data_IF_892265202988
#
_entry.id   IF_892265202988
#
_cell.length_a   1.000
_cell.length_b   1.000
_cell.length_c   1.000
_cell.angle_alpha   90.00
_cell.angle_beta   90.00
_cell.angle_gamma   90.00
#
_symmetry.space_group_name_H-M   'P 1'
#
loop_
_entity.id
_entity.type
_entity.pdbx_description
1 polymer ?
#
# COMPACT_ATOMS: atom_id res chain seq x y z
N UNK A 1 -26.14 7.73 -13.54
CA UNK A 1 -25.00 7.56 -14.15
C UNK A 1 -23.81 7.34 -12.65
N UNK A 2 -23.65 6.24 -12.70
CA UNK A 2 -22.25 6.21 -11.69
C UNK A 2 -21.01 7.38 -12.21
N UNK A 3 -20.36 8.23 -11.56
CA UNK A 3 -19.11 8.54 -12.19
C UNK A 3 -18.38 7.86 -11.67
N UNK A 4 -17.38 7.35 -13.01
CA UNK A 4 -16.38 6.44 -12.68
C UNK A 4 -15.50 7.13 -11.47
N UNK A 5 -15.38 6.25 -10.20
CA UNK A 5 -14.44 7.14 -9.51
C UNK A 5 -12.67 7.73 -9.86
N UNK A 6 -12.38 8.74 -10.20
CA UNK A 6 -11.56 9.14 -10.30
C UNK A 6 -9.92 8.43 -9.15
N UNK A 7 -9.40 7.94 -9.23
CA UNK A 7 -8.37 6.78 -7.97
C UNK A 7 -7.17 8.04 -8.13
N UNK A 8 -6.46 8.48 -7.28
CA UNK A 8 -5.54 9.48 -7.09
C UNK A 8 -4.53 8.99 -6.23
N UNK A 9 -4.59 7.84 -5.61
CA UNK A 9 -3.76 7.10 -4.94
C UNK A 9 -4.12 5.83 -4.30
N UNK A 10 -2.81 4.85 -4.98
CA UNK A 10 -3.20 3.75 -4.06
C UNK A 10 -2.05 3.33 -3.28
N UNK A 11 -2.62 2.68 -2.05
CA UNK A 11 -1.54 2.38 -0.88
C UNK A 11 -1.62 0.94 -0.65
N UNK A 12 -0.39 0.46 -0.34
CA UNK A 12 -0.30 -1.05 -0.76
C UNK A 12 0.82 -1.61 0.61
N UNK A 13 -0.08 -2.24 1.76
CA UNK A 13 -0.07 -2.71 2.81
C UNK A 13 0.72 -4.07 2.60
N UNK A 14 1.82 -4.91 3.44
CA UNK A 14 2.43 -6.10 3.84
C UNK A 14 2.99 -6.11 4.68
N UNK A 15 3.50 -7.35 4.52
CA UNK A 15 4.32 -8.34 5.49
C UNK A 15 5.09 -9.31 5.27
N UNK A 16 5.48 -10.07 6.02
CA UNK A 16 6.32 -11.49 5.03
C UNK A 16 4.81 -12.02 4.39
N UNK A 17 5.84 -12.79 3.35
CA UNK A 17 5.21 -12.94 2.02
C UNK A 17 4.96 -12.29 1.09
N UNK A 18 4.92 -10.98 1.55
CA UNK A 18 4.17 -9.71 0.33
C UNK A 18 5.30 -9.57 -0.66
N UNK A 19 6.40 -9.34 -0.89
CA UNK A 19 7.54 -8.97 -1.55
C UNK A 19 7.34 -9.57 -3.15
N UNK A 20 6.84 -10.73 -2.62
CA UNK A 20 6.92 -11.25 -4.34
C UNK A 20 5.71 -11.35 -5.27
N UNK A 21 4.57 -11.10 -4.41
CA UNK A 21 3.25 -10.55 -4.83
C UNK A 21 3.36 -9.04 -5.55
N UNK A 22 4.47 -7.99 -4.97
CA UNK A 22 4.91 -6.71 -5.15
C UNK A 22 5.92 -6.44 -6.46
N UNK A 23 6.75 -7.66 -6.48
CA UNK A 23 8.11 -7.67 -7.70
C UNK A 23 7.09 -8.10 -9.27
N UNK A 24 6.22 -9.10 -8.76
CA UNK A 24 5.03 -9.49 -9.56
C UNK A 24 4.22 -8.87 -10.40
N UNK A 25 3.50 -7.64 -9.54
CA UNK A 25 2.42 -6.22 -9.68
C UNK A 25 4.01 -5.75 -10.28
N UNK A 26 4.81 -5.27 -9.91
CA UNK A 26 5.72 -4.20 -11.10
C UNK A 26 6.18 -4.32 -12.12
N UNK A 27 6.12 -5.82 -12.59
CA UNK A 27 6.79 -6.08 -13.76
C UNK A 27 5.82 -6.30 -14.66
N UNK A 28 4.56 -6.23 -14.29
CA UNK A 28 3.06 -5.88 -15.31
C UNK A 28 2.36 -5.12 -15.34
N UNK A 29 2.86 -3.68 -14.33
CA UNK A 29 2.12 -2.39 -14.19
C UNK A 29 2.91 -1.68 -16.29
N UNK A 30 1.77 -1.04 -16.63
CA UNK A 30 1.90 -0.61 -17.35
C UNK A 30 2.98 0.98 -17.43
N UNK A 31 4.02 1.45 -17.90
CA UNK A 31 5.16 2.48 -17.30
C UNK A 31 4.87 3.63 -18.11
N UNK A 32 3.17 3.85 -17.81
CA UNK A 32 2.31 5.42 -17.88
C UNK A 32 1.24 5.57 -16.99
N UNK A 33 1.29 5.11 -16.17
CA UNK A 33 0.48 4.84 -14.66
C UNK A 33 0.16 6.20 -14.29
N UNK A 34 -1.02 6.84 -14.31
CA UNK A 34 -0.86 8.14 -13.63
C UNK A 34 -1.39 8.21 -12.34
N UNK A 35 -1.12 7.20 -11.59
CA UNK A 35 -1.65 6.97 -9.94
C UNK A 35 -0.36 7.03 -9.66
N UNK A 36 -0.12 7.81 -8.39
CA UNK A 36 1.17 7.36 -7.34
C UNK A 36 0.40 5.84 -6.55
N UNK A 37 1.62 5.20 -6.71
CA UNK A 37 1.47 3.75 -5.60
C UNK A 37 2.59 3.90 -4.53
N UNK A 38 1.77 3.78 -2.95
CA UNK A 38 2.58 3.86 -1.71
C UNK A 38 2.79 2.37 -0.94
N UNK A 39 3.95 2.29 -1.11
CA UNK A 39 3.86 0.47 -0.82
C UNK A 39 4.66 0.45 0.70
N UNK A 40 4.00 0.13 1.74
CA UNK A 40 4.68 -0.07 3.31
C UNK A 40 4.19 -1.44 3.58
N UNK A 41 5.60 -1.55 3.85
CA UNK A 41 5.88 -3.38 4.34
C UNK A 41 7.21 -3.27 5.48
N UNK A 42 6.48 -4.34 6.65
CA UNK A 42 6.91 -4.33 7.58
C UNK A 42 8.64 -4.87 7.12
N UNK A 43 9.59 -4.01 7.61
CA UNK A 43 11.23 -4.71 7.48
C UNK A 43 12.00 -4.06 8.94
N UNK A 44 12.99 -4.60 8.53
CA UNK A 44 13.79 -4.10 9.92
C UNK A 44 14.83 -3.11 9.91
N UNK A 45 14.72 -2.01 10.38
CA UNK A 45 15.49 -1.10 10.63
C UNK A 45 17.05 -1.03 9.96
N UNK A 46 17.62 -1.83 9.63
CA UNK A 46 19.22 -2.44 9.37
C UNK A 46 19.08 -2.55 7.68
N UNK A 47 17.74 -2.55 7.20
CA UNK A 47 17.30 -2.95 5.81
C UNK A 47 18.07 -2.01 4.52
N UNK A 48 17.90 -0.63 5.03
CA UNK A 48 18.57 0.23 3.69
C UNK A 48 17.76 0.66 2.67
N UNK A 49 18.87 1.18 2.21
CA UNK A 49 17.90 1.20 0.22
C UNK A 49 17.61 0.01 -0.36
N UNK A 50 17.97 -1.21 -0.16
CA UNK A 50 17.63 -2.53 -0.58
C UNK A 50 16.57 -2.69 -1.03
N UNK A 51 15.55 -2.26 -0.51
CA UNK A 51 14.35 -2.95 -1.52
C UNK A 51 14.01 -1.45 -2.44
N UNK A 52 14.75 -0.65 -2.07
CA UNK A 52 13.97 0.19 -3.69
C UNK A 52 15.11 -0.46 -4.59
N UNK A 53 16.02 -0.53 -4.36
CA UNK A 53 16.99 -0.65 -5.28
C UNK A 53 16.87 -1.95 -6.13
N UNK A 54 16.08 -3.22 -5.58
CA UNK A 54 15.61 -4.30 -5.70
C UNK A 54 14.37 -4.30 -7.01
N UNK A 55 13.38 -3.61 -6.33
CA UNK A 55 11.95 -2.94 -6.77
C UNK A 55 12.69 -2.54 -8.07
N UNK A 56 13.60 -1.01 -8.06
CA UNK A 56 13.87 -0.70 -9.44
C UNK A 56 14.20 -1.37 -10.71
N UNK A 57 14.60 -2.82 -10.25
CA UNK A 57 15.25 -4.11 -11.34
C UNK A 57 14.34 -4.43 -12.15
N UNK A 58 13.12 -4.25 -11.44
CA UNK A 58 11.86 -4.96 -12.19
C UNK A 58 10.55 -3.71 -12.75
N UNK A 59 11.03 -2.41 -12.75
CA UNK A 59 9.63 -1.62 -13.75
C UNK A 59 10.70 -0.44 -14.27
N UNK A 60 10.16 0.43 -14.90
CA UNK A 60 10.88 1.46 -15.34
C UNK A 60 9.98 2.62 -14.75
N UNK A 61 8.99 2.52 -13.64
CA UNK A 61 8.25 3.71 -12.80
C UNK A 61 9.28 3.71 -11.87
N UNK A 62 9.69 5.35 -11.67
CA UNK A 62 10.81 5.59 -10.57
C UNK A 62 10.49 5.11 -9.34
N UNK A 63 11.38 4.26 -8.92
CA UNK A 63 10.94 3.99 -7.20
C UNK A 63 11.98 5.02 -6.05
N UNK A 64 11.20 5.04 -5.38
CA UNK A 64 11.69 6.52 -4.46
C UNK A 64 11.40 5.94 -3.22
N UNK A 65 12.51 5.81 -2.19
CA UNK A 65 11.94 6.02 -0.87
C UNK A 65 11.71 6.93 -0.39
N UNK A 66 10.37 7.16 0.41
CA UNK A 66 9.81 8.38 0.89
C UNK A 66 11.31 9.12 2.59
N UNK A 67 11.50 10.17 1.57
CA UNK A 67 12.19 11.61 2.86
C UNK A 67 11.00 12.07 3.19
N UNK A 68 11.47 12.56 4.36
CA UNK A 68 10.40 13.65 5.28
C UNK A 68 10.34 15.09 4.44
N UNK A 69 8.72 15.48 4.02
CA UNK A 69 8.10 16.22 3.07
C UNK A 69 8.57 15.89 1.70
N UNK A 70 8.16 14.47 1.52
CA UNK A 70 8.26 14.36 0.21
C UNK A 70 7.19 14.92 -0.54
N UNK A 71 7.36 15.28 -1.66
CA UNK A 71 6.33 15.51 -2.80
C UNK A 71 5.96 14.88 -3.72
N UNK A 72 4.83 14.00 -3.57
CA UNK A 72 4.00 12.83 -4.39
C UNK A 72 4.21 13.07 -5.97
N UNK A 73 4.34 12.88 -6.72
CA UNK A 73 3.97 12.86 -8.15
C UNK A 73 3.48 11.51 -8.66
N UNK A 74 2.65 11.89 -9.83
CA UNK A 74 2.16 10.58 -10.30
C UNK A 74 3.42 10.07 -11.17
N UNK A 75 2.74 8.43 -11.94
CA UNK A 75 3.74 7.58 -11.79
C UNK A 75 4.93 7.50 -11.40
N UNK A 76 4.86 7.23 -9.94
CA UNK A 76 5.66 6.89 -9.50
C UNK A 76 5.25 5.88 -8.19
N UNK A 77 6.14 5.06 -7.33
CA UNK A 77 6.15 4.19 -6.62
C UNK A 77 7.07 4.46 -5.61
N UNK A 78 6.39 4.87 -4.59
CA UNK A 78 7.04 4.88 -3.52
C UNK A 78 6.75 3.92 -2.09
N UNK A 79 8.56 3.90 -1.34
CA UNK A 79 8.75 2.55 -0.17
C UNK A 79 8.45 3.48 0.69
N UNK A 80 7.81 3.08 1.69
CA UNK A 80 7.87 3.94 3.09
C UNK A 80 8.84 3.45 3.48
N UNK A 81 10.15 4.53 4.74
CA UNK A 81 11.57 3.74 4.77
C UNK A 81 10.87 2.77 6.10
N UNK A 82 11.81 2.17 6.64
CA UNK A 82 12.03 1.64 7.81
C UNK A 82 12.27 2.44 9.46
N UNK A 83 11.30 2.17 10.21
CA UNK A 83 11.57 3.04 11.23
C UNK A 83 10.65 4.43 11.21
N UNK A 84 10.00 4.17 10.33
CA UNK A 84 9.03 5.90 10.30
C UNK A 84 7.78 5.17 10.23
N UNK A 85 6.60 5.58 10.81
CA UNK A 85 5.24 5.85 10.29
C UNK A 85 5.18 7.06 8.93
N UNK A 86 4.17 6.89 7.78
CA UNK A 86 4.43 7.21 6.99
C UNK A 86 2.95 8.10 7.01
N UNK A 87 2.58 9.52 6.69
CA UNK A 87 1.42 9.99 7.01
C UNK A 87 1.71 11.09 6.03
N UNK A 88 0.45 11.23 5.10
CA UNK A 88 -0.06 12.25 4.60
C UNK A 88 -0.57 14.01 5.18
N UNK A 89 0.43 14.82 4.97
CA UNK A 89 -0.35 16.12 4.75
C UNK A 89 -1.54 16.69 4.29
N UNK A 90 -1.27 16.35 2.83
CA UNK A 90 -2.34 16.78 1.95
C UNK A 90 -2.02 15.35 0.57
N UNK A 91 -2.91 15.87 -0.59
CA UNK A 91 -2.99 14.99 -1.63
C UNK A 91 -1.28 14.97 -2.34
N UNK A 92 -0.57 15.89 -2.05
CA UNK A 92 0.62 15.77 -2.35
C UNK A 92 2.15 15.55 -1.54
N UNK A 93 1.64 16.37 -0.31
CA UNK A 93 2.78 16.14 0.40
C UNK A 93 2.44 15.01 1.84
N UNK A 94 4.13 14.18 1.80
CA UNK A 94 3.85 12.98 3.06
C UNK A 94 5.01 13.53 3.96
N UNK A 95 4.86 13.06 4.99
CA UNK A 95 5.64 13.54 6.14
C UNK A 95 5.99 11.81 6.99
N UNK A 96 7.11 12.01 7.47
CA UNK A 96 7.85 10.78 8.26
C UNK A 96 7.61 11.24 10.02
N UNK A 97 7.27 10.23 10.58
CA UNK A 97 6.53 9.89 12.21
C UNK A 97 7.26 9.07 12.47
N UNK A 98 8.33 9.86 13.85
CA UNK A 98 9.20 9.05 14.18
C UNK A 98 8.32 8.29 16.28
N UNK A 99 6.89 8.93 16.01
CA UNK A 99 6.55 8.36 17.26
C UNK A 99 6.71 6.58 17.42
N UNK A 100 5.72 6.59 18.73
CA UNK A 100 5.78 5.16 19.05
C UNK A 100 5.17 4.09 18.42
N UNK A 101 5.77 2.73 18.47
CA UNK A 101 5.33 1.77 17.64
C UNK A 101 4.15 1.55 17.86
N UNK A 102 2.96 1.31 16.73
CA UNK A 102 1.40 0.75 16.93
C UNK A 102 1.38 -0.44 16.04
N UNK A 103 0.74 -1.21 16.97
CA UNK A 103 0.99 -2.75 16.77
C UNK A 103 2.07 -3.16 16.76
N UNK A 104 3.01 -2.83 17.72
CA UNK A 104 4.67 -3.44 17.43
C UNK A 104 4.96 -2.94 16.33
N UNK A 105 4.57 -2.17 15.25
CA UNK A 105 5.26 -2.10 14.33
C UNK A 105 5.49 -0.34 13.76
N UNK A 106 6.71 -0.56 13.37
CA UNK A 106 6.70 0.85 12.60
C UNK A 106 7.92 1.15 11.25
N UNK A 107 7.51 1.09 9.84
CA UNK A 107 6.15 1.82 9.73
C UNK A 107 5.01 1.02 10.02
N UNK A 108 4.01 1.33 10.45
CA UNK A 108 2.55 0.73 10.67
C UNK A 108 1.80 0.95 9.25
N UNK A 109 0.88 -0.07 9.05
CA UNK A 109 0.29 0.16 7.79
C UNK A 109 -1.69 0.56 7.76
N UNK A 110 -2.01 0.29 9.23
CA UNK A 110 -3.12 1.28 10.14
C UNK A 110 -2.65 2.53 9.82
N UNK A 111 -1.59 2.97 10.04
CA UNK A 111 -1.18 4.14 10.69
C UNK A 111 -1.41 5.27 9.14
N UNK A 112 -0.51 4.32 7.90
CA UNK A 112 -0.62 5.16 7.03
C UNK A 112 -1.79 5.02 6.31
N UNK A 113 -2.90 3.95 6.00
CA UNK A 113 -3.86 3.69 5.61
C UNK A 113 -5.14 4.92 6.36
N UNK A 114 -4.76 5.14 7.35
CA UNK A 114 -5.77 5.78 8.18
C UNK A 114 -5.87 7.61 7.71
N UNK A 115 -4.35 7.67 7.86
CA UNK A 115 -3.97 9.10 7.18
C UNK A 115 -4.35 9.14 5.92
N UNK A 116 -3.96 8.26 4.62
CA UNK A 116 -4.37 8.18 3.29
C UNK A 116 -6.25 8.95 3.42
N UNK A 117 -6.79 8.09 4.19
CA UNK A 117 -8.03 7.82 3.98
C UNK A 117 -8.53 9.53 4.42
N UNK A 118 -8.46 9.86 5.43
CA UNK A 118 -8.63 10.99 5.87
C UNK A 118 -8.70 12.10 4.62
N UNK A 119 -7.27 11.82 3.48
CA UNK A 119 -7.40 13.24 2.63
C UNK A 119 -7.88 12.42 1.51
N UNK A 120 -7.74 11.73 0.93
CA UNK A 120 -8.21 10.94 -0.55
C UNK A 120 -9.84 10.61 -0.26
N UNK A 121 -10.11 10.18 0.64
CA UNK A 121 -11.46 9.93 0.95
C UNK A 121 -12.08 8.75 -0.45
N UNK A 122 -12.91 9.21 -0.94
CA UNK A 122 -13.42 7.68 -2.05
C UNK A 122 -12.36 8.02 -3.39
N UNK A 123 -11.64 8.73 -3.40
CA UNK A 123 -10.01 9.05 -4.37
C UNK A 123 -9.28 7.99 -3.94
N UNK A 124 -9.14 6.87 -2.93
CA UNK A 124 -8.18 5.58 -2.93
C UNK A 124 -8.34 4.70 -2.83
N UNK A 125 -7.63 3.47 -3.14
CA UNK A 125 -7.78 2.35 -2.89
C UNK A 125 -6.14 1.65 -2.00
N UNK A 126 -6.77 0.84 -0.88
CA UNK A 126 -6.13 0.57 -0.14
C UNK A 126 -6.09 -1.21 -0.58
N UNK A 127 -4.59 -1.80 -0.12
CA UNK A 127 -4.33 -3.17 -1.02
C UNK A 127 -3.51 -3.40 0.55
N UNK A 128 -4.28 -4.78 1.06
CA UNK A 128 -3.54 -5.43 1.99
C UNK A 128 -3.18 -6.89 1.33
N UNK A 129 -1.78 -7.04 1.78
CA UNK A 129 -1.44 -8.41 1.08
C UNK A 129 -0.87 -9.17 1.95
N UNK A 130 -0.10 -10.49 2.20
CA UNK A 130 0.21 -11.43 2.67
C UNK A 130 1.02 -10.84 4.40
N UNK A 131 1.11 -11.39 5.21
CA UNK A 131 1.41 -11.18 6.58
C UNK A 131 1.16 -11.75 7.81
N UNK A 132 1.74 -12.15 9.03
CA UNK A 132 1.96 -12.46 9.95
C UNK A 132 1.23 -12.14 11.27
N UNK A 133 0.62 -10.26 11.10
CA UNK A 133 -0.06 -9.91 11.85
C UNK A 133 -1.34 -9.26 11.03
N UNK A 134 -2.13 -8.60 12.12
CA UNK A 134 -3.22 -7.60 11.44
C UNK A 134 -3.31 -6.67 11.45
N UNK A 135 -1.99 -6.16 11.24
CA UNK A 135 -1.73 -5.03 10.87
C UNK A 135 -2.11 -4.20 9.73
N UNK A 136 -3.11 -3.23 9.42
CA UNK A 136 -3.72 -2.74 8.47
C UNK A 136 -5.04 -2.99 7.99
N UNK A 137 -5.78 -3.99 8.95
CA UNK A 137 -7.28 -4.47 8.95
C UNK A 137 -7.97 -2.99 9.42
N UNK A 138 -7.64 -2.39 10.79
CA UNK A 138 -7.79 -1.42 11.09
C UNK A 138 -8.09 0.00 10.20
N UNK A 139 -6.92 0.13 9.75
CA UNK A 139 -6.75 0.87 8.37
C UNK A 139 -7.71 0.40 7.63
N UNK A 140 -7.82 -0.63 6.83
CA UNK A 140 -8.70 -0.61 5.86
C UNK A 140 -10.19 -0.44 6.27
N UNK A 141 -10.66 -0.79 7.43
CA UNK A 141 -11.70 -0.07 8.09
C UNK A 141 -12.24 1.67 7.97
N UNK A 142 -10.84 2.18 8.26
CA UNK A 142 -11.04 3.20 8.04
C UNK A 142 -11.25 4.09 6.72
N UNK A 143 -10.37 3.52 5.57
CA UNK A 143 -10.66 4.06 4.19
C UNK A 143 -12.06 3.00 3.74
N UNK A 144 -12.84 2.58 4.10
CA UNK A 144 -14.46 2.10 3.74
C UNK A 144 -15.01 3.15 4.50
N UNK A 145 -14.71 3.30 5.88
CA UNK A 145 -15.33 4.50 6.55
C UNK A 145 -15.13 5.85 5.98
N UNK A 146 -14.50 6.24 5.14
CA UNK A 146 -14.50 7.33 3.96
C UNK A 146 -14.44 7.02 2.55
N UNK A 147 -15.01 5.75 2.15
CA UNK A 147 -15.69 5.62 1.00
C UNK A 147 -15.02 5.14 -0.09
N UNK A 148 -13.75 5.10 0.44
CA UNK A 148 -12.28 4.22 -0.28
C UNK A 148 -12.64 2.95 -1.12
N UNK A 149 -11.70 2.30 -1.51
CA UNK A 149 -11.97 1.17 -1.99
C UNK A 149 -10.84 0.31 -1.17
N UNK A 150 -11.39 -1.18 -0.90
CA UNK A 150 -10.54 -2.02 -0.02
C UNK A 150 -10.36 -3.36 -1.13
N UNK A 151 -8.83 -3.73 -1.49
CA UNK A 151 -8.35 -4.86 -2.33
C UNK A 151 -7.79 -5.60 -1.18
N UNK A 152 -8.01 -6.68 -1.18
CA UNK A 152 -7.40 -7.97 -0.10
C UNK A 152 -6.64 -8.94 -1.16
N UNK A 153 -5.51 -9.27 -0.99
CA UNK A 153 -5.10 -10.58 -1.58
C UNK A 153 -5.75 -11.72 -0.86
N UNK A 154 -5.97 -12.63 -1.68
CA UNK A 154 -6.76 -14.38 -1.48
C UNK A 154 -5.67 -14.78 -0.58
N UNK A 155 -6.57 -15.36 0.46
CA UNK A 155 -5.84 -15.39 1.62
C UNK A 155 -5.20 -16.88 0.89
N UNK A 156 -5.85 -17.67 0.40
CA UNK A 156 -5.34 -19.00 -0.02
C UNK A 156 -4.19 -18.58 -1.00
N UNK A 157 -3.68 -17.45 -1.75
CA UNK A 157 -2.79 -16.91 -2.57
C UNK A 157 -1.38 -16.73 -1.76
N UNK A 158 -1.71 -15.97 -0.58
CA UNK A 158 -0.98 -15.59 0.53
C UNK A 158 0.14 -16.28 1.20
N UNK A 159 1.65 -16.20 0.86
CA UNK A 159 2.77 -16.92 1.78
C UNK A 159 2.05 -17.38 3.17
N UNK A 160 1.96 -16.25 3.61
CA UNK A 160 1.06 -15.49 4.98
C UNK A 160 -0.14 -15.44 5.33
N UNK A 161 -1.17 -16.09 5.38
CA UNK A 161 -2.29 -15.77 5.08
C UNK A 161 -2.60 -15.08 6.81
N UNK A 162 -2.42 -14.99 7.45
CA UNK A 162 -3.11 -14.30 8.96
C UNK A 162 -3.32 -12.89 8.62
N UNK A 163 -2.84 -11.92 8.25
CA UNK A 163 -3.70 -11.19 7.55
C UNK A 163 -4.48 -10.58 6.75
N UNK A 164 -4.18 -10.96 5.73
CA UNK A 164 -5.51 -10.91 4.48
C UNK A 164 -6.43 -11.89 4.86
N UNK A 165 -6.43 -12.83 6.06
CA UNK A 165 -7.53 -13.72 6.18
C UNK A 165 -8.53 -13.11 7.61
N UNK A 166 -7.67 -12.32 8.08
CA UNK A 166 -8.53 -11.47 9.20
C UNK A 166 -8.93 -10.48 8.65
N UNK A 167 -8.60 -9.91 7.56
CA UNK A 167 -9.68 -8.47 6.90
C UNK A 167 -10.15 -9.12 6.11
N UNK A 168 -10.54 -10.00 5.31
CA UNK A 168 -11.82 -10.53 5.09
C UNK A 168 -12.92 -11.00 5.86
N UNK A 169 -12.25 -11.88 6.84
CA UNK A 169 -13.84 -11.75 8.18
C UNK A 169 -14.46 -11.07 8.85
N UNK A 170 -13.35 -9.82 8.76
CA UNK A 170 -13.77 -8.41 10.18
C UNK A 170 -14.68 -7.39 8.95
N UNK A 171 -14.13 -7.06 7.63
CA UNK A 171 -14.49 -5.93 6.89
C UNK A 171 -14.85 -5.80 5.75
N UNK A 172 -15.40 -4.83 5.44
CA UNK A 172 -16.34 -4.98 3.80
C UNK A 172 -15.15 -4.68 3.10
N UNK A 173 -15.22 -5.73 1.32
CA UNK A 173 -14.33 -5.20 0.89
C UNK A 173 -14.85 -5.36 -0.23
N UNK A 174 -14.42 -4.77 -1.62
CA UNK A 174 -14.59 -4.23 -3.11
C UNK A 174 -13.80 -5.35 -3.75
N UNK A 175 -12.64 -6.50 -3.60
CA UNK A 175 -11.99 -6.80 -4.29
C UNK A 175 -11.06 -7.97 -3.94
N UNK A 176 -11.22 -9.13 -3.95
CA UNK A 176 -9.96 -10.49 -3.94
C UNK A 176 -9.66 -10.17 -5.17
N UNK A 177 -7.86 -10.18 -4.66
CA UNK A 177 -7.20 -10.27 -5.69
C UNK A 177 -5.81 -11.17 -5.65
N UNK A 178 -5.24 -11.97 -6.82
CA UNK A 178 -4.26 -13.08 -6.44
C UNK A 178 -3.39 -12.04 -7.40
N UNK A 179 -2.21 -12.65 -7.04
CA UNK A 179 -0.97 -12.04 -7.22
C UNK A 179 -0.47 -11.52 -8.88
N UNK A 180 -1.15 -12.66 -9.82
CA UNK A 180 -1.05 -12.71 -11.02
C UNK A 180 -2.24 -11.67 -11.97
N UNK A 181 -3.30 -11.26 -10.89
CA UNK A 181 -4.29 -10.34 -11.93
C UNK A 181 -3.81 -8.50 -11.37
N UNK A 182 -3.48 -8.82 -10.32
CA UNK A 182 -3.44 -7.54 -8.76
C UNK A 182 -2.71 -6.23 -10.68
N UNK A 183 -2.02 -6.49 -11.09
CA UNK A 183 -1.06 -5.21 -11.88
C UNK A 183 -2.07 -5.20 -12.76
N UNK A 184 -3.43 -5.97 -13.43
CA UNK A 184 -4.80 -6.24 -14.63
C UNK A 184 -5.17 -4.94 -13.87
N UNK A 185 -6.04 -4.94 -12.85
CA UNK A 185 -6.90 -4.28 -12.07
C UNK A 185 -6.37 -2.64 -11.61
N UNK A 186 -5.30 -2.93 -11.38
CA UNK A 186 -4.44 -1.99 -11.51
C UNK A 186 -4.11 -0.57 -12.81
N UNK A 187 -3.67 -1.76 -13.82
CA UNK A 187 -3.54 -0.89 -15.24
C UNK A 187 -5.36 -0.31 -16.28
N UNK A 188 -6.30 -1.10 -15.33
CA UNK A 188 -7.97 -0.51 -15.70
C UNK A 188 -8.21 0.74 -15.30
N UNK A 189 -7.56 1.32 -13.66
CA UNK A 189 -7.35 2.76 -12.71
C UNK A 189 -7.30 3.66 -14.28
#
# INVERSE_FOLDING_TARGET
MESQKNIELIVIGGSAGSLQVIIEMIKNLNDSLKIPIVVVVHRKAQSGDILRTLLQQFTKIPVIEVEDKTEMENNALYIVPADYHLLFENKKNMSLDSSEKMNYSRPSIDVTFRSAAEIYGENMIGILLSGANADGVEGLCYIKKNNGQVWIQDPETAEVEYMPRHAVEEIDYDLIIKPDNLAEYINQL
#
